data_IF_156167209135
#
_entry.id   IF_156167209135
#
_cell.length_a   1.000
_cell.length_b   1.000
_cell.length_c   1.000
_cell.angle_alpha   90.00
_cell.angle_beta   90.00
_cell.angle_gamma   90.00
#
_symmetry.space_group_name_H-M   'P 1'
#
loop_
_entity.id
_entity.type
_entity.pdbx_description
1 polymer ?
#
# COMPACT_ATOMS: atom_id res chain seq x y z
N UNK A 1 7.49 -16.28 2.74
CA UNK A 1 7.96 -15.14 2.07
C UNK A 1 7.37 -14.05 2.68
N UNK A 2 7.88 -12.99 3.74
CA UNK A 2 7.27 -12.26 4.96
C UNK A 2 6.65 -11.18 3.93
N UNK A 3 5.85 -10.72 4.67
CA UNK A 3 5.18 -8.97 4.24
C UNK A 3 6.06 -7.97 3.66
N UNK A 4 7.19 -7.74 4.70
CA UNK A 4 8.52 -6.70 4.11
C UNK A 4 8.94 -7.18 2.93
N UNK A 5 9.25 -8.52 2.60
CA UNK A 5 9.93 -9.13 1.68
C UNK A 5 9.52 -9.31 0.11
N UNK A 6 7.96 -9.14 0.24
CA UNK A 6 6.80 -8.80 -0.52
C UNK A 6 6.78 -7.61 -1.08
N UNK A 7 6.34 -7.18 0.10
CA UNK A 7 6.35 -5.43 -0.35
C UNK A 7 7.77 -4.90 -0.89
N UNK A 8 9.06 -5.01 -0.64
CA UNK A 8 9.98 -4.96 -1.23
C UNK A 8 10.18 -5.58 -2.96
N UNK A 9 9.93 -6.68 -3.11
CA UNK A 9 9.90 -7.04 -4.05
C UNK A 9 8.91 -6.52 -5.29
N UNK A 10 7.66 -6.51 -4.77
CA UNK A 10 6.85 -5.68 -5.65
C UNK A 10 7.35 -3.87 -6.04
N UNK A 11 7.67 -3.39 -4.97
CA UNK A 11 8.67 -2.35 -5.20
C UNK A 11 9.31 -1.64 -5.93
N UNK A 12 10.49 -3.31 -6.33
CA UNK A 12 11.19 -3.01 -7.03
C UNK A 12 10.77 -3.75 -7.98
N UNK A 13 9.51 -4.04 -8.37
CA UNK A 13 8.84 -4.37 -9.65
C UNK A 13 8.25 -3.73 -11.01
N UNK A 14 8.07 -4.15 -12.07
CA UNK A 14 6.70 -3.38 -13.05
C UNK A 14 5.31 -3.65 -12.06
N UNK A 15 4.94 -3.94 -11.02
CA UNK A 15 3.55 -3.60 -10.06
C UNK A 15 3.68 -2.70 -9.11
N UNK A 16 4.68 -1.93 -9.23
CA UNK A 16 4.98 -0.63 -7.99
C UNK A 16 3.88 0.25 -8.08
N UNK A 17 4.07 1.05 -9.04
CA UNK A 17 2.71 2.01 -9.59
C UNK A 17 0.95 1.29 -9.01
N UNK A 18 0.69 0.07 -9.15
CA UNK A 18 -0.07 -0.46 -8.94
C UNK A 18 -0.30 -0.81 -7.10
N UNK A 19 0.49 -0.81 -6.71
CA UNK A 19 0.97 -1.35 -4.69
C UNK A 19 0.46 0.26 -4.12
N UNK A 20 1.41 1.08 -5.49
CA UNK A 20 1.33 2.29 -4.33
C UNK A 20 0.07 2.72 -4.51
N UNK A 21 -0.91 2.55 -5.44
CA UNK A 21 -2.20 3.27 -5.55
C UNK A 21 -3.22 2.65 -4.82
N UNK A 22 -2.84 1.47 -4.40
CA UNK A 22 -3.31 0.70 -3.73
C UNK A 22 -3.17 0.81 -2.27
N UNK A 23 -2.39 0.68 -1.88
CA UNK A 23 -1.98 1.06 -0.39
C UNK A 23 -2.59 2.43 -0.30
N UNK A 24 -2.29 3.46 -1.10
CA UNK A 24 -2.63 4.75 -0.17
C UNK A 24 -4.26 4.42 -0.32
N UNK A 25 -5.02 4.04 -1.18
CA UNK A 25 -6.83 3.66 -1.01
C UNK A 25 -6.70 3.21 0.18
N UNK A 26 -6.07 1.78 0.55
CA UNK A 26 -6.71 1.23 1.68
C UNK A 26 -6.18 2.30 3.01
N UNK A 27 -5.17 3.05 3.08
CA UNK A 27 -4.97 3.68 4.10
C UNK A 27 -5.86 4.74 4.31
N UNK A 28 -6.88 5.54 3.04
CA UNK A 28 -7.73 6.26 2.94
C UNK A 28 -8.72 5.49 3.74
N UNK A 29 -9.45 4.41 3.72
CA UNK A 29 -10.33 3.36 3.72
C UNK A 29 -10.15 3.30 5.31
N UNK A 30 -9.18 3.24 5.63
CA UNK A 30 -8.77 3.25 6.98
C UNK A 30 -9.01 4.07 7.76
N UNK A 31 -8.45 5.07 7.23
CA UNK A 31 -8.74 6.73 8.23
C UNK A 31 -10.18 6.76 8.01
N UNK A 32 -11.28 6.52 7.42
CA UNK A 32 -12.73 6.70 7.32
C UNK A 32 -13.57 5.75 8.41
N UNK A 33 -12.96 4.51 8.27
CA UNK A 33 -13.24 3.39 8.92
C UNK A 33 -13.08 3.86 10.54
N UNK A 34 -12.17 4.24 10.92
CA UNK A 34 -11.39 4.84 12.02
C UNK A 34 -12.84 5.79 13.11
N UNK A 35 -13.15 6.68 12.31
CA UNK A 35 -14.43 7.57 12.60
C UNK A 35 -15.83 6.60 12.90
N UNK A 36 -16.20 6.13 12.35
CA UNK A 36 -17.31 4.83 12.15
C UNK A 36 -17.24 4.08 13.60
N UNK A 37 -15.98 4.10 13.93
CA UNK A 37 -15.77 2.84 14.96
C UNK A 37 -15.38 3.52 16.54
N UNK A 38 -15.85 4.59 16.60
CA UNK A 38 -16.16 5.42 17.55
C UNK A 38 -14.75 5.20 18.71
N UNK A 39 -13.93 5.19 18.70
CA UNK A 39 -12.58 4.61 19.27
C UNK A 39 -11.88 5.71 20.00
N UNK A 40 -11.81 5.82 21.69
CA UNK A 40 -10.77 6.65 22.38
C UNK A 40 -9.86 7.52 21.43
N UNK A 41 -9.25 6.76 20.73
CA UNK A 41 -7.64 6.82 19.79
C UNK A 41 -8.32 7.32 18.41
N UNK A 42 -9.40 7.38 18.21
CA UNK A 42 -9.87 7.22 16.69
C UNK A 42 -9.39 9.00 16.16
N UNK A 43 -9.08 9.99 16.33
CA UNK A 43 -8.32 10.85 15.99
C UNK A 43 -6.88 10.59 15.36
N UNK A 44 -6.43 9.96 16.69
CA UNK A 44 -4.81 9.85 16.80
C UNK A 44 -4.61 9.19 15.36
N UNK A 45 -5.46 7.50 15.40
CA UNK A 45 -5.19 6.75 14.73
C UNK A 45 -5.72 7.22 12.83
N UNK A 46 -6.17 7.84 12.91
CA UNK A 46 -6.75 8.35 11.54
C UNK A 46 -5.67 9.61 10.85
N UNK A 47 -5.57 10.34 12.12
CA UNK A 47 -3.99 11.28 11.60
C UNK A 47 -2.67 10.65 11.17
N UNK A 48 -2.47 9.24 11.89
CA UNK A 48 -1.32 8.42 11.30
C UNK A 48 -1.42 7.71 9.72
N UNK A 49 -2.89 7.74 9.81
CA UNK A 49 -3.16 7.22 8.28
C UNK A 49 -3.14 7.71 7.29
N UNK A 50 -3.36 9.86 7.61
CA UNK A 50 -3.25 10.58 6.84
C UNK A 50 -2.18 11.27 6.58
N UNK A 51 -1.24 11.16 7.56
CA UNK A 51 0.36 11.58 7.09
C UNK A 51 1.05 10.42 6.64
N UNK A 52 0.25 8.66 6.47
CA UNK A 52 1.19 7.52 5.83
C UNK A 52 0.90 7.65 4.31
N UNK A 53 -0.93 8.50 3.87
CA UNK A 53 -1.04 8.73 2.59
C UNK A 53 0.05 10.29 2.07
N UNK A 54 0.23 11.14 2.97
CA UNK A 54 1.10 12.01 2.59
C UNK A 54 2.24 11.59 2.44
N UNK A 55 3.03 10.86 2.96
CA UNK A 55 4.79 10.75 2.93
C UNK A 55 4.63 9.46 1.29
N UNK A 56 3.38 8.89 1.11
CA UNK A 56 3.03 7.75 0.02
C UNK A 56 3.05 9.28 -1.13
N UNK A 57 2.12 9.89 -1.15
CA UNK A 57 1.68 10.93 -1.93
C UNK A 57 3.11 11.85 -2.41
N UNK A 58 3.81 12.50 -1.71
CA UNK A 58 4.88 12.92 -1.32
C UNK A 58 5.92 12.23 -1.86
N UNK A 59 6.61 10.92 -1.56
CA UNK A 59 7.35 10.54 -2.68
C UNK A 59 7.10 9.99 -4.02
N UNK A 60 5.63 9.61 -3.93
CA UNK A 60 5.42 9.14 -5.67
C UNK A 60 5.37 10.41 -6.74
N UNK A 61 4.67 11.75 -6.13
CA UNK A 61 5.30 13.10 -6.90
C UNK A 61 6.77 13.51 -7.25
N UNK A 62 7.33 13.47 -6.20
CA UNK A 62 8.91 13.67 -6.00
C UNK A 62 9.57 12.88 -7.00
N UNK A 63 9.37 11.87 -6.95
CA UNK A 63 9.58 10.45 -7.80
C UNK A 63 9.51 10.83 -9.46
N UNK A 64 8.43 11.61 -10.06
CA UNK A 64 7.50 11.40 -10.69
C UNK A 64 8.45 12.99 -11.49
N UNK A 65 8.11 13.98 -10.43
CA UNK A 65 8.73 15.42 -11.50
C UNK A 65 9.84 15.73 -11.28
N UNK A 66 10.72 14.89 -10.35
CA UNK A 66 12.03 14.72 -10.91
C UNK A 66 12.64 13.47 -11.97
N UNK A 67 12.06 13.09 -12.03
CA UNK A 67 12.21 11.80 -12.65
C UNK A 67 13.22 10.41 -12.38
N UNK A 68 13.24 10.89 -10.94
CA UNK A 68 14.72 9.53 -10.40
C UNK A 68 13.51 8.20 -10.20
N UNK A 69 14.18 7.56 -11.09
CA UNK A 69 13.60 5.83 -10.76
C UNK A 69 14.22 5.41 -9.13
N UNK A 70 13.42 4.89 -8.76
CA UNK A 70 13.85 3.99 -7.74
C UNK A 70 13.10 4.70 -6.11
N UNK A 71 12.02 5.66 -5.86
CA UNK A 71 11.03 5.93 -5.26
C UNK A 71 10.00 6.11 -5.28
N UNK A 72 9.10 5.79 -3.81
CA UNK A 72 9.45 5.53 -2.93
C UNK A 72 10.71 3.64 -2.77
N UNK A 73 11.80 3.76 -2.07
CA UNK A 73 12.67 2.98 -1.70
C UNK A 73 12.19 2.19 -0.63
N UNK A 74 13.22 1.08 -0.29
CA UNK A 74 13.32 -0.48 0.13
C UNK A 74 12.84 0.29 2.10
N UNK A 75 13.56 1.23 2.45
CA UNK A 75 13.18 1.94 3.31
C UNK A 75 11.84 2.44 3.66
N UNK A 76 10.63 2.65 2.65
CA UNK A 76 9.97 3.43 3.09
C UNK A 76 8.80 2.82 3.58
N UNK A 77 8.90 1.43 3.93
CA UNK A 77 7.65 0.83 4.70
C UNK A 77 8.64 0.83 6.00
N UNK A 78 9.63 1.02 6.59
CA UNK A 78 10.08 1.81 8.08
C UNK A 78 9.38 3.10 8.21
N UNK A 79 9.55 3.88 7.18
CA UNK A 79 8.89 5.24 7.43
C UNK A 79 7.72 5.51 7.58
N UNK A 80 6.27 4.14 6.68
CA UNK A 80 5.53 4.25 6.83
C UNK A 80 4.82 3.99 8.55
N UNK A 81 6.05 2.70 8.74
CA UNK A 81 5.95 1.92 10.13
C UNK A 81 5.84 3.14 10.76
N UNK A 82 6.89 3.72 11.04
CA UNK A 82 7.42 5.07 12.20
C UNK A 82 5.92 5.61 12.73
N UNK A 83 5.50 6.13 10.86
CA UNK A 83 3.98 7.47 11.40
C UNK A 83 2.85 6.60 11.97
N UNK A 84 2.64 4.95 11.79
CA UNK A 84 1.56 4.19 12.50
C UNK A 84 2.23 4.27 14.21
N UNK A 85 3.23 3.88 14.11
CA UNK A 85 3.57 4.10 15.87
C UNK A 85 3.05 5.21 16.65
N UNK A 86 3.17 6.31 16.15
CA UNK A 86 3.07 7.47 16.34
C UNK A 86 1.73 7.66 16.90
N UNK A 87 0.95 7.43 15.96
CA UNK A 87 -0.99 7.29 16.02
C UNK A 87 -1.52 6.17 16.52
N UNK A 88 -0.59 5.36 17.28
CA UNK A 88 -1.33 4.03 17.33
C UNK A 88 -1.96 3.12 15.56
N UNK A 89 -1.66 3.20 14.95
CA UNK A 89 -2.60 2.49 13.40
C UNK A 89 -1.46 1.84 12.70
N UNK A 90 -0.56 0.57 13.89
CA UNK A 90 0.39 0.00 13.40
C UNK A 90 -1.02 -1.30 12.81
N UNK A 91 -1.98 -1.45 12.99
CA UNK A 91 -3.27 -2.52 12.38
C UNK A 91 -3.62 -2.33 11.28
N UNK A 92 -4.10 -0.86 11.09
CA UNK A 92 -4.59 -0.18 9.66
C UNK A 92 -3.17 -0.33 8.64
N UNK A 93 -1.90 0.37 8.86
CA UNK A 93 -0.79 -0.02 8.57
C UNK A 93 -0.62 -1.94 7.59
N UNK A 94 -0.90 -2.48 8.38
CA UNK A 94 -0.65 -4.01 8.10
C UNK A 94 -1.85 -4.18 7.50
N UNK A 95 -2.99 -3.76 7.35
CA UNK A 95 -4.08 -4.43 6.69
C UNK A 95 -4.19 -3.68 5.40
N UNK A 96 -3.25 -2.56 5.37
CA UNK A 96 -3.55 -1.85 4.31
C UNK A 96 -2.33 -2.80 2.99
N UNK A 97 -1.10 -2.37 3.84
CA UNK A 97 -0.31 -3.18 3.04
C UNK A 97 -0.27 -4.81 2.64
N UNK A 98 -1.13 -5.81 3.27
CA UNK A 98 -1.83 -7.04 2.94
C UNK A 98 -2.75 -7.07 1.92
N UNK A 99 -3.38 -5.66 2.15
CA UNK A 99 -4.47 -5.66 1.09
C UNK A 99 -3.94 -4.64 -0.46
N UNK A 100 -3.33 -4.21 -0.22
CA UNK A 100 -2.11 -3.39 -1.25
C UNK A 100 -1.67 -4.90 -2.10
N UNK A 101 -0.83 -5.71 -1.31
CA UNK A 101 -0.07 -7.08 -2.34
C UNK A 101 -1.28 -8.08 -2.56
N UNK A 102 -2.26 -8.03 -1.80
CA UNK A 102 -3.15 -8.80 -3.04
C UNK A 102 -3.63 -8.79 -4.20
N UNK A 103 -3.49 -6.59 -4.27
CA UNK A 103 -3.79 -6.59 -5.87
C UNK A 103 -2.62 -6.59 -6.87
N UNK A 104 -1.63 -6.78 -6.08
CA UNK A 104 -0.45 -6.91 -7.09
C UNK A 104 -0.12 -8.60 -7.98
N UNK A 105 -0.74 -9.64 -6.76
CA UNK A 105 -1.13 -10.66 -7.52
C UNK A 105 -1.35 -11.15 -8.77
N UNK A 106 -2.27 -10.58 -8.87
CA UNK A 106 -3.29 -10.66 -10.46
C UNK A 106 -4.05 -11.57 -9.65
N UNK A 107 -5.48 -12.06 -10.27
CA UNK A 107 -5.58 -13.17 -10.47
C UNK A 107 -4.74 -14.44 -10.94
N UNK A 108 -4.53 -15.24 -10.02
CA UNK A 108 -4.19 -16.27 -10.27
C UNK A 108 -4.43 -16.59 -12.08
N UNK A 109 -2.91 -17.10 -12.18
CA UNK A 109 -3.46 -17.55 -13.74
C UNK A 109 -4.74 -18.80 -13.90
N UNK A 110 -5.66 -18.39 -14.25
CA UNK A 110 -7.11 -19.21 -14.55
C UNK A 110 -6.53 -19.74 -16.16
N UNK A 111 -5.49 -20.84 -16.15
CA UNK A 111 -5.05 -21.01 -17.26
C UNK A 111 -6.11 -21.22 -18.69
N UNK A 112 -5.66 -20.21 -19.35
CA UNK A 112 -6.07 -20.03 -20.88
C UNK A 112 -6.49 -21.45 -21.12
N UNK A 113 -8.19 -21.56 -20.91
CA UNK A 113 -8.96 -22.71 -21.54
C UNK A 113 -8.67 -22.78 -23.13
N UNK A 114 -7.83 -23.76 -23.83
CA UNK A 114 -7.68 -24.24 -24.50
C UNK A 114 -8.91 -23.57 -26.10
N UNK A 115 -8.68 -22.30 -26.51
CA UNK A 115 -9.97 -22.00 -27.80
C UNK A 115 -10.19 -23.17 -28.56
N UNK A 116 -11.71 -23.67 -28.70
CA UNK A 116 -12.09 -24.89 -29.78
C UNK A 116 -11.84 -24.29 -31.09
N UNK A 117 -10.49 -25.15 -31.64
CA UNK A 117 -10.25 -25.24 -33.28
C UNK A 117 -11.77 -25.20 -33.64
N UNK A 118 -11.65 -24.19 -34.75
CA UNK A 118 -12.79 -23.62 -35.59
C UNK A 118 -12.84 -24.83 -36.76
N UNK A 119 -14.09 -25.52 -37.37
CA UNK A 119 -13.54 -26.48 -38.30
C UNK A 119 -13.45 -26.40 -39.39
#
# INVERSE_FOLDING_TARGET
MTVQQEFRAVLESGSRDALLRALGHRLGISAREIFAEQAPDALSQARACNEMMIALWAQTDTARRAGVAGYPDAEFLAILRSKADTGGARVHLRRAVEGALAVTRGPADEGEAPRPEEP
#
